data_IF_721450683172
#
_entry.id   IF_721450683172
#
_cell.length_a   1.000
_cell.length_b   1.000
_cell.length_c   1.000
_cell.angle_alpha   90.00
_cell.angle_beta   90.00
_cell.angle_gamma   90.00
#
_symmetry.space_group_name_H-M   'P 1'
#
loop_
_entity.id
_entity.type
_entity.pdbx_description
1 polymer ?
#
# COMPACT_ATOMS: atom_id res chain seq x y z
N UNK A 1 -21.77 6.45 16.47
CA UNK A 1 -21.64 5.52 15.85
C UNK A 1 -20.43 5.44 14.91
N UNK A 2 -19.97 6.18 14.01
CA UNK A 2 -18.23 6.30 13.23
C UNK A 2 -17.50 6.98 14.35
N UNK A 3 -16.98 7.10 15.09
CA UNK A 3 -16.55 7.20 15.93
C UNK A 3 -15.73 5.76 17.07
N UNK A 4 -17.45 5.11 17.06
CA UNK A 4 -16.64 3.88 17.89
C UNK A 4 -15.98 2.70 16.79
N UNK A 5 -16.66 2.96 15.50
CA UNK A 5 -15.89 2.05 15.00
C UNK A 5 -14.54 2.39 14.51
N UNK A 6 -14.13 3.64 14.23
CA UNK A 6 -12.42 4.04 14.23
C UNK A 6 -12.14 3.57 15.56
N UNK A 7 -12.68 3.84 16.61
CA UNK A 7 -11.61 3.38 18.35
C UNK A 7 -11.59 1.98 17.82
N UNK A 8 -12.55 0.93 17.64
CA UNK A 8 -12.58 -0.39 17.26
C UNK A 8 -11.53 -0.47 16.15
N UNK A 9 -11.05 -0.18 15.04
CA UNK A 9 -10.03 -0.39 14.14
C UNK A 9 -8.48 0.13 14.49
N UNK A 10 -8.62 0.99 15.32
CA UNK A 10 -7.42 1.22 15.78
C UNK A 10 -7.16 0.27 17.36
N UNK A 11 -7.64 0.60 17.88
CA UNK A 11 -7.08 -0.56 19.01
C UNK A 11 -6.75 -1.90 18.10
N UNK A 12 -7.28 -2.54 17.45
CA UNK A 12 -7.19 -4.08 16.27
C UNK A 12 -5.30 -3.31 16.06
N UNK A 13 -5.69 -2.55 15.04
CA UNK A 13 -4.61 -2.53 14.54
C UNK A 13 -3.06 -1.34 14.94
N UNK A 14 -3.50 -0.91 16.15
CA UNK A 14 -2.08 -0.07 16.59
C UNK A 14 -0.70 -0.27 16.60
N UNK A 15 -0.67 -1.92 17.09
CA UNK A 15 0.76 -2.11 17.10
C UNK A 15 1.18 -2.59 15.74
N UNK A 16 0.73 -3.19 14.81
CA UNK A 16 0.97 -3.42 13.31
C UNK A 16 1.13 -2.13 12.89
N UNK A 17 0.44 -1.20 13.00
CA UNK A 17 0.57 -0.02 12.31
C UNK A 17 1.94 0.73 13.21
N UNK A 18 2.26 0.90 14.30
CA UNK A 18 3.53 1.40 14.53
C UNK A 18 4.86 0.68 14.66
N UNK A 19 4.92 -1.00 14.06
CA UNK A 19 5.87 -1.66 13.39
C UNK A 19 5.67 -1.54 12.03
N UNK A 20 4.99 -0.98 11.32
CA UNK A 20 4.95 -0.88 10.01
C UNK A 20 5.75 0.85 9.77
N UNK A 21 5.48 1.58 10.50
CA UNK A 21 5.23 3.04 10.08
C UNK A 21 6.74 2.68 10.72
N UNK A 22 7.59 2.23 11.59
CA UNK A 22 9.02 2.01 12.42
C UNK A 22 9.63 1.26 10.54
N UNK A 23 9.12 0.15 10.00
CA UNK A 23 9.96 -0.53 9.09
C UNK A 23 9.72 0.41 8.46
N UNK A 24 9.17 0.56 7.29
CA UNK A 24 8.85 1.88 6.22
C UNK A 24 9.92 2.52 6.16
N UNK A 25 9.73 3.58 7.63
CA UNK A 25 10.49 4.81 7.75
C UNK A 25 11.96 4.51 7.53
N UNK A 26 12.21 2.79 8.32
CA UNK A 26 13.95 2.17 8.35
C UNK A 26 14.13 2.24 7.22
N UNK A 27 13.51 1.13 6.39
CA UNK A 27 13.90 1.34 5.32
C UNK A 27 14.15 2.70 4.46
N UNK A 28 13.24 3.31 4.45
CA UNK A 28 13.32 4.55 3.54
C UNK A 28 14.66 5.13 4.12
N UNK A 29 14.94 5.32 5.27
CA UNK A 29 16.11 5.87 5.60
C UNK A 29 17.62 5.39 5.43
N UNK A 30 17.41 3.94 5.51
CA UNK A 30 18.43 3.43 5.22
C UNK A 30 18.65 3.69 3.19
N UNK A 31 17.90 3.38 2.32
CA UNK A 31 18.28 3.56 1.07
C UNK A 31 18.48 5.03 0.82
N UNK A 32 18.42 6.34 1.55
CA UNK A 32 19.27 7.55 1.30
C UNK A 32 20.07 7.64 2.23
N UNK A 33 20.59 6.80 3.47
CA UNK A 33 21.57 6.45 3.85
C UNK A 33 22.92 5.66 2.79
N UNK A 34 22.48 4.88 1.88
CA UNK A 34 22.89 4.28 0.56
C UNK A 34 23.36 5.55 -0.53
N UNK A 35 22.60 6.25 -0.44
CA UNK A 35 23.19 7.25 -1.58
C UNK A 35 24.16 8.00 -1.01
N UNK A 36 24.04 8.58 0.33
CA UNK A 36 24.89 9.27 0.75
C UNK A 36 26.27 9.16 1.22
N UNK A 37 26.54 7.39 1.91
CA UNK A 37 27.67 6.68 1.53
C UNK A 37 27.99 6.56 -0.07
N UNK A 38 27.42 6.72 -1.32
CA UNK A 38 27.91 6.10 -2.41
C UNK A 38 28.75 7.57 -3.16
N UNK A 39 27.66 8.84 -2.61
CA UNK A 39 28.57 9.96 -3.04
C UNK A 39 29.14 10.39 -2.07
N UNK A 40 30.11 9.93 -0.63
CA UNK A 40 30.89 10.20 -0.33
C UNK A 40 32.56 9.57 -0.40
N UNK A 41 32.11 8.40 -1.35
CA UNK A 41 33.10 7.12 -1.89
C UNK A 41 33.18 7.79 -3.11
N UNK A 42 32.33 8.48 -3.83
CA UNK A 42 32.45 8.02 -5.38
C UNK A 42 32.74 10.25 -6.14
N UNK A 43 31.81 10.89 -5.21
CA UNK A 43 31.82 11.70 -5.23
C UNK A 43 30.34 12.41 -5.86
N UNK A 44 29.78 13.31 -5.65
CA UNK A 44 28.28 13.68 -6.02
C UNK A 44 28.80 13.86 -7.72
N UNK A 45 29.35 14.11 -8.80
CA UNK A 45 28.97 14.07 -10.36
C UNK A 45 29.01 13.03 -10.51
N UNK A 46 29.78 12.13 -10.13
CA UNK A 46 29.90 10.72 -10.84
C UNK A 46 28.73 9.88 -10.28
N UNK A 47 27.87 10.00 -9.30
CA UNK A 47 26.57 9.55 -9.16
C UNK A 47 25.46 10.35 -10.13
N UNK A 48 25.78 11.64 -9.98
CA UNK A 48 24.59 12.29 -10.90
C UNK A 48 25.06 11.25 -12.35
N UNK A 49 26.22 11.63 -12.90
CA UNK A 49 26.38 10.87 -14.35
C UNK A 49 25.87 9.32 -14.12
N UNK A 50 26.02 9.05 -13.03
CA UNK A 50 25.47 7.26 -13.27
C UNK A 50 24.02 7.47 -12.93
N UNK A 51 23.41 7.87 -12.52
CA UNK A 51 21.93 8.22 -12.53
C UNK A 51 21.64 8.74 -13.37
N UNK A 52 21.79 9.73 -14.25
CA UNK A 52 21.57 10.43 -15.56
C UNK A 52 21.38 9.18 -16.86
N UNK A 53 22.91 8.77 -16.78
CA UNK A 53 23.12 8.33 -17.99
C UNK A 53 22.70 6.07 -17.46
N UNK A 54 23.04 5.97 -16.70
CA UNK A 54 22.19 4.40 -16.28
C UNK A 54 21.04 4.71 -15.78
N UNK A 55 20.59 5.47 -15.59
CA UNK A 55 19.05 5.23 -15.36
C UNK A 55 18.64 4.27 -13.75
N UNK A 56 20.24 4.50 -12.88
CA UNK A 56 20.24 3.43 -11.75
C UNK A 56 19.60 4.32 -10.81
N UNK A 57 18.47 3.15 -9.95
CA UNK A 57 17.69 3.35 -8.88
C UNK A 57 18.03 3.11 -7.60
N UNK A 58 18.29 3.92 -6.93
CA UNK A 58 19.09 3.59 -5.69
C UNK A 58 18.44 3.23 -4.16
N UNK A 59 16.66 3.32 -4.74
CA UNK A 59 15.55 2.74 -3.80
C UNK A 59 15.25 1.84 -3.89
N UNK A 60 15.76 0.58 -4.45
CA UNK A 60 15.16 -0.06 -5.07
C UNK A 60 14.69 -1.34 -3.64
N UNK A 61 15.55 -1.19 -2.52
CA UNK A 61 14.99 -1.80 -1.54
C UNK A 61 14.26 -1.41 -0.49
N UNK A 62 13.49 -0.08 -0.79
CA UNK A 62 11.95 0.04 -0.70
C UNK A 62 10.56 -0.68 -1.48
N UNK A 63 11.37 -1.17 -2.46
CA UNK A 63 10.23 -1.35 -3.73
C UNK A 63 8.83 -1.98 -3.41
N UNK A 64 8.98 -3.24 -2.81
CA UNK A 64 8.43 -4.39 -2.34
C UNK A 64 7.76 -4.41 -0.83
N UNK A 65 8.22 -3.62 0.00
CA UNK A 65 8.00 -2.84 1.59
C UNK A 65 6.66 -2.02 1.63
N UNK A 66 6.03 -1.22 0.37
CA UNK A 66 4.95 -0.70 0.78
C UNK A 66 3.72 -1.93 0.27
N UNK A 67 4.09 -2.96 -0.27
CA UNK A 67 2.94 -3.86 -0.83
C UNK A 67 3.03 -4.55 0.43
N UNK A 68 4.00 -5.45 1.06
CA UNK A 68 3.96 -6.28 2.01
C UNK A 68 3.29 -5.78 3.25
N UNK A 69 3.29 -3.91 3.09
CA UNK A 69 2.29 -3.26 4.73
C UNK A 69 1.20 -3.52 3.73
N UNK A 70 0.77 -2.70 3.21
CA UNK A 70 -0.96 -3.06 2.49
C UNK A 70 -1.45 -4.57 2.97
N UNK A 71 -0.74 -5.69 2.31
CA UNK A 71 -1.58 -7.05 2.18
C UNK A 71 -1.76 -7.14 4.14
N UNK A 72 -0.60 -6.99 4.79
CA UNK A 72 -0.31 -7.21 6.54
C UNK A 72 -1.24 -6.74 6.91
N UNK A 73 -1.79 -5.43 6.56
CA UNK A 73 -2.48 -4.24 7.11
C UNK A 73 -4.51 -4.87 7.18
N UNK A 74 -4.15 -6.10 6.14
CA UNK A 74 -5.42 -5.94 5.57
C UNK A 74 -5.74 -7.43 6.48
N UNK A 75 -4.76 -8.05 6.50
CA UNK A 75 -4.80 -9.69 6.93
C UNK A 75 -4.97 -8.93 8.75
N UNK A 76 -4.52 -8.18 9.10
CA UNK A 76 -4.67 -8.40 10.73
C UNK A 76 -5.51 -7.36 11.14
N UNK A 77 -6.75 -6.31 10.00
CA UNK A 77 -7.92 -5.71 10.06
C UNK A 77 -8.90 -6.52 10.05
N UNK A 78 -9.08 -7.55 9.11
CA UNK A 78 -9.95 -8.00 8.76
C UNK A 78 -10.29 -9.77 8.56
N UNK A 79 -9.18 -10.45 9.20
CA UNK A 79 -9.09 -11.83 9.88
C UNK A 79 -10.01 -11.83 10.90
N UNK A 80 -9.34 -11.35 11.94
CA UNK A 80 -10.23 -11.49 13.61
C UNK A 80 -11.58 -11.24 13.25
N UNK A 81 -11.90 -9.98 11.70
CA UNK A 81 -13.89 -10.14 12.06
C UNK A 81 -14.13 -11.49 11.58
N UNK A 82 -13.96 -12.15 10.41
CA UNK A 82 -13.98 -13.05 9.80
C UNK A 82 -14.38 -14.21 10.41
N UNK A 83 -13.00 -14.75 11.45
CA UNK A 83 -12.79 -15.48 12.53
C UNK A 83 -14.34 -15.37 13.70
N UNK A 84 -14.29 -14.04 14.00
CA UNK A 84 -15.23 -14.07 15.63
C UNK A 84 -16.35 -13.55 15.02
N UNK A 85 -16.37 -13.85 13.70
CA UNK A 85 -18.09 -13.82 12.80
C UNK A 85 -18.16 -12.46 13.39
N UNK A 86 -17.76 -11.07 13.63
CA UNK A 86 -18.39 -9.77 14.05
C UNK A 86 -18.21 -9.01 13.28
N UNK A 87 -17.95 -9.22 11.59
CA UNK A 87 -18.46 -9.00 10.39
C UNK A 87 -20.09 -8.97 10.39
N UNK A 88 -20.69 -10.35 10.25
CA UNK A 88 -21.67 -10.81 10.23
C UNK A 88 -23.07 -9.37 11.36
N UNK A 89 -22.43 -9.57 12.59
CA UNK A 89 -22.90 -8.35 13.43
C UNK A 89 -23.31 -7.35 13.54
N UNK A 90 -21.80 -6.71 12.74
CA UNK A 90 -21.12 -5.06 11.97
C UNK A 90 -22.53 -4.88 10.97
N UNK A 91 -22.80 -5.95 9.92
CA UNK A 91 -24.20 -5.63 8.96
C UNK A 91 -25.35 -5.85 9.29
N UNK A 92 -25.96 -6.10 11.13
CA UNK A 92 -26.84 -6.46 10.99
C UNK A 92 -26.91 -5.03 12.44
N UNK A 93 -26.41 -3.94 12.14
CA UNK A 93 -26.60 -2.50 13.21
C UNK A 93 -27.34 -1.94 11.83
N UNK A 94 -28.17 -1.02 13.09
CA UNK A 94 -28.76 0.33 12.18
C UNK A 94 -27.96 0.81 11.41
N UNK A 95 -27.31 0.90 10.68
CA UNK A 95 -26.42 1.72 9.52
C UNK A 95 -26.24 0.78 8.01
N UNK A 96 -26.39 1.46 7.47
CA UNK A 96 -25.94 0.78 5.99
C UNK A 96 -24.72 0.23 5.52
N UNK A 97 -24.88 -1.30 5.49
CA UNK A 97 -23.60 -1.97 5.53
C UNK A 97 -22.53 -1.82 4.68
N UNK A 98 -23.03 -0.95 3.31
CA UNK A 98 -21.95 -0.29 2.33
C UNK A 98 -21.47 1.02 3.03
N UNK A 99 -21.90 1.95 3.90
CA UNK A 99 -20.92 2.80 5.10
C UNK A 99 -20.39 2.17 5.77
N UNK A 100 -20.84 1.01 6.50
CA UNK A 100 -19.59 0.66 7.68
C UNK A 100 -18.68 -0.02 6.56
N UNK A 101 -18.57 -0.84 5.86
CA UNK A 101 -17.41 -1.19 4.89
C UNK A 101 -16.62 -0.42 4.43
N UNK A 102 -17.04 0.81 4.30
CA UNK A 102 -16.10 1.82 3.21
C UNK A 102 -15.29 2.72 4.44
N UNK A 103 -16.19 2.73 5.76
CA UNK A 103 -15.26 3.72 6.42
C UNK A 103 -14.29 2.59 7.39
N UNK A 104 -14.19 1.31 7.02
CA UNK A 104 -13.45 0.20 7.72
C UNK A 104 -12.37 -0.01 6.71
N UNK A 105 -12.75 0.20 5.66
CA UNK A 105 -11.21 0.15 4.28
C UNK A 105 -10.79 1.66 4.07
N UNK A 106 -11.38 2.75 4.66
CA UNK A 106 -11.02 3.92 4.63
C UNK A 106 -10.38 4.69 5.73
N UNK A 107 -10.46 3.59 6.58
CA UNK A 107 -9.55 3.76 8.02
C UNK A 107 -8.12 3.06 7.89
N UNK A 108 -8.05 1.70 6.92
CA UNK A 108 -7.14 1.60 6.60
C UNK A 108 -6.18 2.34 5.59
N UNK A 109 -6.88 2.49 4.83
CA UNK A 109 -6.10 3.44 3.79
C UNK A 109 -5.47 5.03 4.18
N UNK A 110 -6.03 5.30 4.76
CA UNK A 110 -6.01 6.49 5.51
C UNK A 110 -4.34 6.32 6.80
N UNK A 111 -4.69 5.13 7.10
CA UNK A 111 -3.11 4.84 8.17
C UNK A 111 -2.15 4.30 7.13
N UNK A 112 -2.19 3.74 5.97
CA UNK A 112 -1.34 3.29 5.19
C UNK A 112 -1.08 4.99 4.72
N UNK A 113 -1.38 5.96 4.61
CA UNK A 113 -1.36 7.13 3.76
C UNK A 113 -0.57 7.83 4.88
N UNK A 114 -0.39 8.05 5.87
CA UNK A 114 0.60 8.52 7.22
C UNK A 114 1.28 7.80 6.97
N UNK A 115 1.64 6.30 6.96
CA UNK A 115 3.10 5.94 7.09
C UNK A 115 3.90 5.84 5.95
N UNK A 116 2.79 5.91 4.21
CA UNK A 116 3.66 6.15 3.05
C UNK A 116 3.68 7.31 2.70
N UNK A 117 3.44 8.69 3.71
CA UNK A 117 3.85 10.16 3.16
C UNK A 117 5.05 10.23 4.40
N UNK A 118 5.22 9.45 5.42
CA UNK A 118 6.38 9.62 6.66
C UNK A 118 7.55 9.27 5.61
N UNK A 119 7.44 8.09 5.08
CA UNK A 119 8.71 7.63 4.25
C UNK A 119 8.96 8.19 3.22
N UNK A 120 7.88 8.95 2.31
CA UNK A 120 8.46 9.68 1.21
C UNK A 120 9.08 11.56 1.78
N UNK A 121 8.63 11.50 2.97
CA UNK A 121 9.46 12.93 3.92
C UNK A 121 10.89 12.03 4.09
N UNK A 122 10.57 10.99 4.78
CA UNK A 122 12.27 10.46 5.04
C UNK A 122 12.76 10.00 3.42
N UNK A 123 12.62 10.07 2.44
CA UNK A 123 13.48 9.88 1.32
C UNK A 123 13.71 11.57 0.68
N UNK A 124 12.25 12.07 0.37
CA UNK A 124 12.57 13.25 -0.32
C UNK A 124 13.04 14.73 0.43
N UNK A 125 13.08 14.74 1.48
CA UNK A 125 13.64 15.80 2.07
C UNK A 125 15.55 15.54 2.27
N UNK A 126 16.21 14.68 2.68
CA UNK A 126 17.79 14.51 2.41
C UNK A 126 17.79 14.30 0.96
N UNK A 127 17.10 13.68 0.09
CA UNK A 127 17.45 13.93 -1.17
C UNK A 127 17.83 14.98 -2.09
N UNK A 128 16.74 15.64 -1.67
CA UNK A 128 16.61 17.82 -2.53
C UNK A 128 17.95 18.56 -1.64
N UNK A 129 18.67 17.59 -0.79
CA UNK A 129 19.59 18.31 -0.19
C UNK A 129 20.93 18.26 -0.79
N UNK A 130 20.76 16.96 -1.40
CA UNK A 130 22.19 16.44 -1.92
C UNK A 130 22.08 16.67 -3.26
N UNK A 131 21.05 16.37 -4.18
CA UNK A 131 20.54 15.93 -5.20
C UNK A 131 19.75 16.95 -6.28
N UNK A 132 20.43 17.22 -6.81
CA UNK A 132 19.13 18.48 -8.16
C UNK A 132 17.72 17.81 -8.06
N UNK A 133 17.10 19.03 -8.08
CA UNK A 133 15.53 19.25 -7.60
C UNK A 133 15.01 18.20 -8.92
N UNK A 134 15.40 17.80 -10.06
CA UNK A 134 14.72 17.14 -10.95
C UNK A 134 15.14 16.02 -10.54
N UNK A 135 16.35 15.69 -10.07
CA UNK A 135 17.09 13.91 -9.86
C UNK A 135 16.04 13.25 -8.87
N UNK A 136 15.58 14.53 -7.56
CA UNK A 136 14.81 14.12 -6.08
C UNK A 136 13.87 14.15 -7.00
N UNK A 137 12.89 14.57 -8.14
CA UNK A 137 11.53 14.21 -8.45
C UNK A 137 11.39 12.96 -9.40
N UNK A 138 12.84 12.72 -9.84
CA UNK A 138 12.57 11.19 -10.68
C UNK A 138 12.53 10.54 -9.98
N UNK A 139 13.78 10.62 -8.59
CA UNK A 139 13.44 9.14 -7.51
C UNK A 139 11.90 9.03 -6.74
N UNK A 140 11.11 10.17 -6.28
CA UNK A 140 9.94 10.14 -5.79
C UNK A 140 8.84 9.70 -6.94
N UNK A 141 8.99 9.89 -8.08
CA UNK A 141 8.17 9.24 -9.18
C UNK A 141 8.47 8.29 -9.45
N UNK A 142 9.65 7.59 -8.92
CA UNK A 142 9.86 5.75 -9.14
C UNK A 142 9.16 5.43 -8.46
N UNK A 143 9.09 5.49 -7.09
CA UNK A 143 8.83 5.35 -5.68
C UNK A 143 7.03 5.28 -5.72
N UNK A 144 6.46 5.89 -6.20
CA UNK A 144 4.76 6.72 -6.43
C UNK A 144 4.74 4.95 -6.67
N UNK A 145 4.65 4.51 -7.72
CA UNK A 145 4.19 2.96 -7.99
C UNK A 145 4.34 1.82 -6.93
N UNK A 146 4.96 2.16 -6.04
CA UNK A 146 5.23 1.20 -4.84
C UNK A 146 4.25 1.09 -3.89
N UNK A 147 4.08 2.98 -3.38
CA UNK A 147 3.25 3.08 -2.92
C UNK A 147 1.55 2.98 -2.97
N UNK A 148 1.70 3.29 -4.38
CA UNK A 148 0.13 2.95 -5.14
C UNK A 148 -0.09 1.18 -5.08
N UNK A 149 0.81 0.34 -5.66
CA UNK A 149 0.87 -1.09 -5.09
C UNK A 149 0.49 -1.23 -3.63
N UNK A 150 1.06 -0.81 -2.62
CA UNK A 150 0.56 -0.70 -1.15
C UNK A 150 -0.81 -0.76 -0.82
N UNK A 151 -1.56 0.32 -1.29
CA UNK A 151 -3.05 0.33 -1.34
C UNK A 151 -3.56 -0.22 -2.21
N UNK A 152 -3.23 -0.74 -3.58
CA UNK A 152 -3.67 -2.29 -4.19
C UNK A 152 -3.90 -2.94 -3.79
N UNK A 153 -2.34 -4.02 -2.70
CA UNK A 153 -2.37 -5.06 -2.19
C UNK A 153 -3.49 -4.97 -0.70
N UNK A 154 -3.68 -3.86 0.27
CA UNK A 154 -4.47 -3.55 1.15
C UNK A 154 -6.07 -3.89 0.44
N UNK A 155 -6.47 -3.20 -0.88
CA UNK A 155 -7.89 -3.52 -0.91
C UNK A 155 -8.13 -4.65 -1.89
N UNK A 156 -7.37 -4.97 -2.80
CA UNK A 156 -7.08 -6.37 -3.01
C UNK A 156 -7.20 -7.75 -2.03
N UNK A 157 -6.44 -7.84 -1.24
CA UNK A 157 -6.48 -8.70 -0.06
C UNK A 157 -7.62 -8.05 0.77
N UNK A 158 -8.19 -7.20 1.29
CA UNK A 158 -9.39 -6.95 1.42
C UNK A 158 -10.44 -7.81 1.42
N UNK A 159 -10.60 -7.70 -0.16
CA UNK A 159 -11.60 -8.17 -1.20
C UNK A 159 -11.57 -9.91 -0.69
N UNK A 160 -10.09 -10.50 -1.45
CA UNK A 160 -9.82 -12.18 -1.11
C UNK A 160 -10.82 -12.31 0.63
N UNK A 161 -10.05 -11.57 1.64
CA UNK A 161 -10.32 -12.42 3.13
C UNK A 161 -11.67 -12.23 3.22
N UNK A 162 -12.72 -10.92 2.94
CA UNK A 162 -14.00 -11.56 3.00
C UNK A 162 -14.91 -11.99 1.84
N UNK A 163 -14.35 -12.66 0.57
CA UNK A 163 -15.03 -13.75 0.29
C UNK A 163 -15.34 -15.14 1.25
N UNK A 164 -16.68 -15.22 0.82
CA UNK A 164 -16.83 -16.52 2.03
C UNK A 164 -16.84 -18.10 1.32
N UNK A 165 -16.63 -17.97 -0.12
CA UNK A 165 -16.21 -19.07 -0.53
C UNK A 165 -14.75 -19.75 -1.11
N UNK A 166 -14.12 -20.76 -0.53
CA UNK A 166 -12.96 -20.96 -0.71
C UNK A 166 -12.01 -21.01 -1.99
N UNK A 167 -13.45 -21.17 -3.18
CA UNK A 167 -12.75 -21.65 -4.16
C UNK A 167 -12.85 -20.31 -5.26
N UNK A 168 -13.49 -19.48 -4.50
CA UNK A 168 -13.85 -17.72 -5.16
C UNK A 168 -12.29 -17.32 -4.85
N UNK A 169 -11.90 -17.04 -3.40
CA UNK A 169 -10.84 -17.02 -2.78
C UNK A 169 -9.35 -17.36 -3.38
N UNK A 170 -9.61 -18.16 -3.88
CA UNK A 170 -8.22 -18.73 -4.51
C UNK A 170 -8.32 -18.41 -6.06
N UNK A 171 -9.42 -18.54 -6.80
CA UNK A 171 -9.56 -17.58 -7.79
C UNK A 171 -8.79 -16.38 -8.12
N UNK A 172 -10.31 -15.15 -6.96
CA UNK A 172 -9.59 -13.67 -6.89
C UNK A 172 -8.14 -13.64 -6.55
N UNK A 173 -7.31 -14.44 -5.62
CA UNK A 173 -5.72 -14.96 -5.59
C UNK A 173 -4.85 -14.69 -6.66
N UNK A 174 -5.37 -15.25 -7.70
CA UNK A 174 -4.35 -15.24 -9.09
C UNK A 174 -4.52 -13.95 -9.75
N UNK A 175 -6.15 -13.38 -9.45
CA UNK A 175 -6.15 -11.83 -10.53
C UNK A 175 -5.43 -10.96 -9.65
N UNK A 176 -5.24 -10.97 -8.59
CA UNK A 176 -4.72 -9.75 -7.58
C UNK A 176 -3.23 -9.99 -8.17
N UNK A 177 -2.39 -10.87 -7.76
CA UNK A 177 -1.39 -11.00 -8.03
C UNK A 177 -0.89 -11.00 -9.78
N UNK A 178 -2.22 -10.96 -10.93
CA UNK A 178 -2.14 -10.58 -12.11
C UNK A 178 -2.15 -8.64 -12.03
N UNK A 179 -3.39 -8.42 -11.58
CA UNK A 179 -3.24 -6.96 -11.16
C UNK A 179 -1.94 -6.44 -10.42
N UNK A 180 -1.38 -6.81 -9.16
CA UNK A 180 -0.39 -6.48 -8.59
C UNK A 180 1.22 -6.36 -9.21
N UNK A 181 0.95 -7.41 -10.65
CA UNK A 181 2.03 -7.50 -11.42
C UNK A 181 2.30 -6.00 -12.07
N UNK A 182 1.23 -5.19 -12.65
CA UNK A 182 0.87 -4.21 -13.50
C UNK A 182 1.86 -3.10 -12.83
N UNK A 183 1.59 -3.15 -11.36
CA UNK A 183 2.91 -2.11 -10.55
C UNK A 183 4.51 -1.95 -10.48
N UNK A 184 4.87 -3.62 -10.84
CA UNK A 184 6.20 -3.96 -10.58
C UNK A 184 7.36 -4.27 -12.45
N UNK A 185 6.13 -3.94 -13.68
CA UNK A 185 6.46 -4.34 -14.88
C UNK A 185 7.87 -3.57 -15.46
N UNK A 186 7.77 -2.03 -14.95
CA UNK A 186 8.81 -1.46 -15.70
C UNK A 186 10.40 -1.27 -14.36
N UNK A 187 11.29 -1.82 -14.51
CA UNK A 187 12.38 -1.34 -13.84
C UNK A 187 12.98 0.20 -13.47
N UNK A 188 12.38 0.83 -14.98
CA UNK A 188 13.86 2.18 -15.34
C UNK A 188 12.46 3.29 -14.52
N UNK A 189 13.59 4.04 -14.41
CA UNK A 189 13.06 5.49 -13.15
C UNK A 189 11.78 6.25 -13.76
N UNK A 190 11.06 6.70 -13.56
CA UNK A 190 9.94 7.34 -13.70
C UNK A 190 8.85 6.77 -14.92
N UNK A 191 9.29 5.64 -15.47
CA UNK A 191 8.62 5.32 -16.23
C UNK A 191 7.17 5.09 -16.34
N UNK A 192 6.79 5.00 -14.92
CA UNK A 192 5.30 4.88 -15.00
C UNK A 192 4.58 6.53 -14.97
N UNK A 193 5.64 7.19 -14.77
CA UNK A 193 5.00 9.22 -14.86
C UNK A 193 3.62 9.59 -15.68
N UNK A 194 3.12 9.12 -16.64
CA UNK A 194 1.92 9.69 -17.29
C UNK A 194 0.85 8.17 -17.18
N UNK A 195 1.23 6.72 -16.52
CA UNK A 195 0.92 6.00 -16.29
C UNK A 195 -0.32 5.66 -15.07
N UNK A 196 1.08 6.85 -13.83
CA UNK A 196 0.33 6.88 -12.06
C UNK A 196 -1.09 6.78 -12.30
N UNK A 197 -2.11 7.90 -13.45
CA UNK A 197 -3.24 7.88 -12.47
C UNK A 197 -4.32 6.73 -12.90
N UNK A 198 -3.64 6.25 -13.91
CA UNK A 198 -4.55 4.91 -13.74
C UNK A 198 -3.74 3.92 -13.14
N UNK A 199 -2.52 4.05 -12.29
CA UNK A 199 -2.43 2.87 -10.99
C UNK A 199 -3.32 3.31 -9.72
N UNK A 200 -3.92 4.59 -10.08
CA UNK A 200 -4.78 5.26 -9.16
C UNK A 200 -5.90 5.24 -8.91
N UNK A 201 -6.28 5.40 -10.34
CA UNK A 201 -8.09 4.88 -10.88
C UNK A 201 -7.67 3.26 -10.46
N UNK A 202 -6.90 2.28 -10.56
CA UNK A 202 -7.30 0.79 -10.52
C UNK A 202 -7.37 0.83 -8.95
N UNK A 203 -6.58 1.95 -7.43
CA UNK A 203 -6.98 0.93 -6.70
C UNK A 203 -8.07 1.82 -5.96
N UNK A 204 -8.81 2.91 -6.70
CA UNK A 204 -10.29 2.64 -6.35
C UNK A 204 -11.20 2.17 -7.18
N UNK A 205 -10.98 1.52 -8.07
CA UNK A 205 -11.87 0.11 -8.99
C UNK A 205 -11.57 -0.82 -7.73
N UNK A 206 -10.97 -1.30 -6.98
CA UNK A 206 -10.16 -2.31 -6.26
C UNK A 206 -11.20 -2.45 -5.16
N UNK A 207 -11.08 -1.06 -4.43
CA UNK A 207 -11.70 -0.51 -3.23
C UNK A 207 -13.23 -1.46 -3.32
N UNK A 208 -14.05 -1.10 -4.63
CA UNK A 208 -15.19 -1.34 -5.02
C UNK A 208 -15.70 -3.18 -5.09
N UNK A 209 -14.61 -4.06 -5.06
CA UNK A 209 -14.29 -5.02 -5.59
C UNK A 209 -14.60 -5.78 -4.11
N UNK A 210 -14.71 -4.98 -2.89
CA UNK A 210 -14.61 -5.49 -1.43
C UNK A 210 -16.47 -5.33 -0.95
N UNK A 211 -16.89 -4.25 -1.89
CA UNK A 211 -18.33 -4.31 -1.50
C UNK A 211 -19.30 -5.53 -1.96
N UNK A 212 -18.35 -6.08 -3.47
CA UNK A 212 -19.12 -7.62 -3.83
C UNK A 212 -19.06 -8.94 -3.01
N UNK A 213 -17.57 -8.67 -2.55
CA UNK A 213 -17.42 -9.82 -1.82
C UNK A 213 -18.58 -9.80 -0.20
N UNK A 214 -18.89 -8.52 0.54
CA UNK A 214 -19.74 -8.22 1.18
C UNK A 214 -21.21 -8.94 1.01
N UNK A 215 -21.82 -8.32 -0.49
CA UNK A 215 -23.20 -8.62 -1.09
C UNK A 215 -22.73 -10.42 -0.91
N UNK A 216 -22.29 -11.18 -1.40
CA UNK A 216 -22.41 -12.49 -1.58
C UNK A 216 -22.18 -12.80 0.04
N UNK A 217 -21.09 -12.70 0.76
CA UNK A 217 -21.35 -13.03 2.37
C UNK A 217 -23.01 -12.61 2.67
N UNK A 218 -23.60 -11.56 2.76
CA UNK A 218 -24.89 -11.41 2.49
C UNK A 218 -25.88 -12.02 2.72
N UNK A 219 -25.84 -12.25 1.22
CA UNK A 219 -26.60 -13.61 0.78
C UNK A 219 -26.40 -14.48 1.01
N UNK A 220 -25.46 -15.42 2.24
CA UNK A 220 -25.14 -16.45 2.84
C UNK A 220 -24.60 -17.65 1.28
N UNK A 221 -24.22 -16.90 0.34
CA UNK A 221 -23.14 -17.96 -0.69
C UNK A 221 -22.18 -18.60 0.19
N UNK A 222 -22.29 -19.74 0.58
CA UNK A 222 -20.95 -20.30 0.95
C UNK A 222 -21.10 -22.07 0.63
N UNK A 223 -20.75 -21.78 -0.53
CA UNK A 223 -20.44 -23.29 -1.41
C UNK A 223 -19.40 -23.94 -1.00
#
# INVERSE_FOLDING_TARGET
MLKAFISKEWIKTRWYLLAAFITITAFAAYSVHGIFRAVSIRGAGHIWEVMVTRDAVFIDIIQYVPLIAGVLLSIFQFTPEMQRKCLKLTLHLPVPAMRSTYVMIGFGMAALSVCFTAALLTISIPATAILPKELAARMVSTALPWFLAGYCGYTLATWIILEPSWKARTAWTFISVLILRIFFLAPAPAAYGKFLPWLALSVILSASLAWLSVTRFKAGRQD
#
